data_IF_413928531903
#
_entry.id   IF_413928531903
#
_cell.length_a   1.000
_cell.length_b   1.000
_cell.length_c   1.000
_cell.angle_alpha   90.00
_cell.angle_beta   90.00
_cell.angle_gamma   90.00
#
_symmetry.space_group_name_H-M   'P 1'
#
loop_
_entity.id
_entity.type
_entity.pdbx_description
1 polymer ?
#
# COMPACT_ATOMS: atom_id res chain seq x y z
N UNK A 1 -21.92 -64.49 29.21
CA UNK A 1 -22.71 -63.73 28.52
C UNK A 1 -22.51 -62.83 28.68
N UNK A 2 -22.05 -62.01 27.04
CA UNK A 2 -22.25 -60.78 26.80
C UNK A 2 -21.13 -59.79 27.51
N UNK A 3 -19.44 -60.02 26.95
CA UNK A 3 -18.37 -59.11 27.07
C UNK A 3 -18.58 -58.47 25.40
N UNK A 4 -19.20 -57.00 25.36
CA UNK A 4 -18.82 -55.91 24.11
C UNK A 4 -19.48 -54.50 24.37
N UNK A 5 -18.15 -53.97 24.21
CA UNK A 5 -18.26 -52.60 24.33
C UNK A 5 -18.17 -52.55 22.43
N UNK A 6 -18.67 -51.42 21.96
CA UNK A 6 -17.91 -50.35 21.72
C UNK A 6 -17.85 -48.40 22.13
N UNK A 7 -17.07 -48.15 22.77
CA UNK A 7 -17.09 -46.21 22.18
C UNK A 7 -17.10 -45.98 21.04
N UNK A 8 -18.51 -44.82 21.03
CA UNK A 8 -18.61 -43.95 20.20
C UNK A 8 -18.02 -42.47 20.26
N UNK A 9 -16.40 -42.99 19.96
CA UNK A 9 -15.73 -41.33 19.81
C UNK A 9 -15.07 -41.62 18.77
N UNK A 10 -15.37 -41.19 16.93
CA UNK A 10 -14.89 -41.04 16.25
C UNK A 10 -14.35 -40.10 15.73
N UNK A 11 -13.14 -39.05 16.31
CA UNK A 11 -12.62 -38.00 16.03
C UNK A 11 -12.71 -37.52 14.80
N UNK A 12 -13.16 -36.58 14.70
CA UNK A 12 -13.00 -35.69 13.05
C UNK A 12 -11.50 -35.92 12.39
N UNK A 13 -11.77 -36.42 11.20
CA UNK A 13 -10.49 -36.90 10.79
C UNK A 13 -10.14 -35.36 10.08
N UNK A 14 -8.86 -35.36 10.81
CA UNK A 14 -7.67 -33.91 9.84
C UNK A 14 -7.73 -34.37 8.31
N UNK A 15 -8.71 -33.26 7.75
CA UNK A 15 -8.99 -32.91 6.50
C UNK A 15 -7.82 -31.51 6.41
N UNK A 16 -7.00 -31.85 7.02
CA UNK A 16 -5.81 -30.78 6.61
C UNK A 16 -5.40 -31.03 5.52
N UNK A 17 -5.42 -30.48 3.99
CA UNK A 17 -4.50 -30.83 2.93
C UNK A 17 -3.34 -31.20 3.05
N UNK A 18 -2.60 -31.98 2.51
CA UNK A 18 -1.13 -31.55 2.76
C UNK A 18 -0.02 -30.18 2.21
N UNK A 19 0.04 -30.16 3.05
CA UNK A 19 1.34 -28.57 3.25
C UNK A 19 1.82 -28.32 2.39
N UNK A 20 2.36 -29.27 1.82
CA UNK A 20 3.54 -29.27 0.33
C UNK A 20 3.48 -28.86 -0.72
N UNK A 21 2.16 -28.67 -1.21
CA UNK A 21 1.74 -28.16 -2.41
C UNK A 21 0.63 -27.25 -3.33
N UNK A 22 1.26 -25.86 -2.82
CA UNK A 22 0.90 -24.46 -3.44
C UNK A 22 2.03 -23.24 -3.12
N UNK A 23 3.01 -24.04 -4.64
CA UNK A 23 3.66 -22.76 -5.53
C UNK A 23 5.21 -21.74 -4.02
N UNK A 24 6.52 -22.45 -4.63
CA UNK A 24 7.28 -21.44 -4.49
C UNK A 24 6.79 -20.31 -5.65
N UNK A 25 5.61 -19.41 -5.37
CA UNK A 25 5.61 -17.94 -6.54
C UNK A 25 6.76 -17.42 -5.97
N UNK A 26 8.10 -17.05 -6.82
CA UNK A 26 8.68 -16.01 -6.39
C UNK A 26 8.62 -15.11 -6.33
N UNK A 27 8.28 -14.49 -4.94
CA UNK A 27 7.72 -13.15 -4.51
C UNK A 27 8.18 -11.96 -5.53
N UNK A 28 7.08 -11.79 -6.15
CA UNK A 28 7.62 -10.85 -7.42
C UNK A 28 7.70 -9.82 -6.99
N UNK A 29 8.85 -8.92 -6.89
CA UNK A 29 9.55 -8.17 -5.90
C UNK A 29 8.56 -6.67 -6.37
N UNK A 30 8.04 -5.86 -5.58
CA UNK A 30 6.93 -4.99 -5.83
C UNK A 30 7.84 -3.53 -6.77
N UNK A 31 7.90 -3.59 -7.96
CA UNK A 31 8.27 -2.89 -8.96
C UNK A 31 8.56 -1.76 -8.54
N UNK A 32 8.69 -0.79 -7.54
CA UNK A 32 8.41 0.47 -7.72
C UNK A 32 9.95 0.27 -5.66
N UNK A 33 10.70 1.76 -6.75
CA UNK A 33 11.28 2.37 -5.62
C UNK A 33 11.23 3.84 -5.30
N UNK A 34 11.61 4.34 -3.98
CA UNK A 34 11.06 5.79 -3.81
C UNK A 34 12.74 5.94 -3.73
N UNK A 35 13.11 7.52 -4.62
CA UNK A 35 14.36 8.03 -4.45
C UNK A 35 14.20 9.28 -3.91
N UNK A 36 15.58 9.80 -4.17
CA UNK A 36 15.48 11.19 -4.28
C UNK A 36 14.71 12.27 -4.92
N UNK A 37 14.76 11.75 -5.98
CA UNK A 37 14.34 12.13 -7.14
C UNK A 37 12.51 12.22 -7.50
N UNK A 38 12.12 10.77 -6.61
CA UNK A 38 11.13 10.81 -6.40
C UNK A 38 10.54 8.96 -6.58
N UNK A 39 9.65 8.90 -7.51
CA UNK A 39 9.25 7.68 -7.29
C UNK A 39 9.39 6.60 -8.74
N UNK A 40 10.01 5.67 -9.03
CA UNK A 40 10.64 5.20 -10.16
C UNK A 40 9.83 3.34 -10.05
N UNK A 41 9.13 3.15 -11.35
CA UNK A 41 9.03 1.75 -11.74
C UNK A 41 10.18 1.47 -12.37
N UNK A 42 10.06 -0.31 -11.87
CA UNK A 42 11.11 -1.14 -12.93
C UNK A 42 10.26 -1.43 -14.07
N UNK A 43 10.98 -1.43 -15.69
CA UNK A 43 10.69 -1.95 -16.58
C UNK A 43 11.71 -2.65 -17.05
N UNK A 44 11.20 -3.71 -17.34
CA UNK A 44 11.96 -4.96 -18.36
C UNK A 44 11.96 -4.73 -19.91
N UNK A 45 13.19 -3.89 -20.34
CA UNK A 45 13.10 -4.18 -21.79
C UNK A 45 13.59 -5.04 -22.89
N UNK A 46 13.09 -5.67 -23.53
CA UNK A 46 13.59 -7.07 -24.52
C UNK A 46 13.94 -6.03 -25.83
N UNK A 47 15.54 -6.14 -25.67
CA UNK A 47 16.15 -5.97 -27.08
C UNK A 47 15.30 -7.50 -28.17
N UNK A 48 15.07 -6.96 -29.18
CA UNK A 48 14.41 -8.48 -29.59
C UNK A 48 15.76 -8.84 -30.42
N UNK A 49 16.64 -8.08 -31.17
CA UNK A 49 17.95 -7.90 -31.74
C UNK A 49 18.91 -8.88 -31.48
N UNK A 50 19.03 -8.45 -30.16
CA UNK A 50 20.23 -8.58 -29.66
C UNK A 50 19.76 -10.01 -28.73
N UNK A 51 18.66 -10.27 -28.30
CA UNK A 51 17.78 -11.28 -27.39
C UNK A 51 17.93 -10.87 -25.91
N UNK A 52 18.43 -9.91 -25.70
CA UNK A 52 19.09 -9.21 -24.67
C UNK A 52 17.47 -8.83 -23.77
N UNK A 53 17.62 -8.85 -22.49
CA UNK A 53 16.25 -7.84 -21.28
C UNK A 53 16.91 -7.46 -20.54
N UNK A 54 17.03 -5.95 -20.63
CA UNK A 54 17.54 -5.17 -19.34
C UNK A 54 16.72 -4.92 -19.19
N UNK A 55 17.11 -4.20 -17.70
CA UNK A 55 16.32 -3.67 -16.22
C UNK A 55 15.94 -2.23 -16.54
N UNK A 56 15.19 -1.54 -16.74
CA UNK A 56 15.39 0.14 -16.54
C UNK A 56 14.38 0.36 -15.57
N UNK A 57 14.69 1.76 -14.48
CA UNK A 57 14.19 2.08 -13.73
C UNK A 57 13.67 3.36 -14.19
N UNK A 58 12.53 3.21 -14.60
CA UNK A 58 11.55 4.43 -15.20
C UNK A 58 10.96 5.53 -13.85
N UNK A 59 11.14 7.01 -14.05
CA UNK A 59 10.69 7.91 -13.35
C UNK A 59 9.47 8.20 -13.39
N UNK A 60 8.00 8.27 -12.76
CA UNK A 60 6.95 8.70 -13.00
C UNK A 60 6.48 9.86 -12.36
N UNK A 61 6.83 10.15 -10.90
CA UNK A 61 6.26 11.40 -9.81
C UNK A 61 7.50 11.60 -9.02
N UNK A 62 7.14 12.57 -8.51
CA UNK A 62 8.05 13.39 -7.61
C UNK A 62 7.80 12.81 -6.11
N UNK A 63 8.52 13.05 -5.51
CA UNK A 63 8.40 12.00 -3.58
C UNK A 63 7.15 12.02 -3.86
N UNK A 64 6.21 10.51 -3.68
CA UNK A 64 5.06 10.08 -2.85
C UNK A 64 5.47 9.38 -2.28
N UNK A 65 5.06 9.18 -1.22
CA UNK A 65 5.19 7.50 -0.28
C UNK A 65 3.98 7.20 0.45
N UNK A 66 3.45 6.23 0.15
CA UNK A 66 2.52 5.28 0.96
C UNK A 66 2.85 4.97 2.36
N UNK A 67 2.47 6.22 3.24
CA UNK A 67 3.14 5.88 4.91
C UNK A 67 1.67 4.70 5.81
N UNK A 68 0.51 4.17 5.19
CA UNK A 68 -0.16 3.78 6.03
C UNK A 68 -1.33 3.40 5.15
N UNK A 69 -2.48 1.97 5.93
CA UNK A 69 -3.48 2.20 5.17
C UNK A 69 -4.18 2.63 5.93
N UNK A 70 -5.14 3.27 5.65
CA UNK A 70 -6.50 4.31 7.02
C UNK A 70 -7.56 3.21 6.50
N UNK A 71 -8.58 3.69 7.63
CA UNK A 71 -9.93 2.93 7.50
C UNK A 71 -11.14 3.24 8.55
N UNK A 72 -12.15 3.24 8.24
CA UNK A 72 -13.08 4.05 9.37
C UNK A 72 -13.39 3.32 10.38
N UNK A 73 -14.11 3.64 11.62
CA UNK A 73 -13.83 2.76 13.22
C UNK A 73 -14.91 1.77 12.58
N UNK A 74 -15.64 1.53 12.01
CA UNK A 74 -16.63 0.26 11.54
C UNK A 74 -15.51 -0.57 10.20
N UNK A 75 -14.29 -0.29 10.06
CA UNK A 75 -13.24 -1.07 9.40
C UNK A 75 -13.30 -0.94 7.97
N UNK A 76 -14.93 -0.09 7.15
CA UNK A 76 -14.46 0.12 5.91
C UNK A 76 -14.11 1.47 5.29
N UNK A 77 -14.52 1.49 4.51
CA UNK A 77 -13.96 2.92 3.53
C UNK A 77 -12.13 2.77 3.63
N UNK A 78 -11.68 1.73 3.49
CA UNK A 78 -10.02 1.63 3.23
C UNK A 78 -9.57 2.43 2.31
N UNK A 79 -8.53 3.34 2.59
CA UNK A 79 -7.52 4.15 2.50
C UNK A 79 -5.84 4.13 2.26
N UNK A 80 -5.41 5.30 1.82
CA UNK A 80 -3.54 5.31 1.94
C UNK A 80 -4.02 6.30 2.44
N UNK A 81 -2.52 6.68 2.98
CA UNK A 81 -2.25 7.48 3.71
C UNK A 81 -0.93 8.30 2.80
N UNK A 82 -1.28 8.69 2.10
CA UNK A 82 0.28 9.56 1.19
C UNK A 82 0.74 10.68 1.95
N UNK A 83 1.71 10.81 1.76
CA UNK A 83 2.95 11.71 1.69
C UNK A 83 3.66 12.18 0.45
N UNK A 84 3.04 13.27 0.26
CA UNK A 84 4.03 14.10 -1.17
C UNK A 84 4.82 15.25 -0.23
N UNK A 85 5.98 15.06 -0.72
CA UNK A 85 6.61 16.22 -1.02
C UNK A 85 6.97 17.37 -2.28
N UNK A 86 6.69 18.22 -1.79
CA UNK A 86 6.12 19.66 -2.93
C UNK A 86 7.40 20.27 -3.27
N UNK A 87 7.23 21.27 -3.70
CA UNK A 87 9.08 21.80 -4.77
C UNK A 87 9.23 22.76 -3.83
N UNK A 88 8.90 23.21 -2.80
CA UNK A 88 9.31 24.00 -1.30
C UNK A 88 10.21 23.14 -0.26
N UNK A 89 9.93 21.87 -0.71
CA UNK A 89 10.44 20.62 0.09
C UNK A 89 9.57 20.10 1.35
N UNK A 90 8.16 20.95 1.16
CA UNK A 90 7.25 21.08 2.58
C UNK A 90 6.59 19.01 2.11
N UNK A 91 6.55 18.79 3.25
CA UNK A 91 5.36 17.74 3.39
C UNK A 91 4.36 17.68 3.73
N UNK A 92 3.29 16.89 2.53
CA UNK A 92 1.67 17.36 2.92
C UNK A 92 1.58 15.95 2.90
N UNK A 93 0.30 15.75 4.04
CA UNK A 93 0.01 14.16 4.20
C UNK A 93 -1.97 14.24 3.55
N UNK A 94 -2.10 13.27 3.36
CA UNK A 94 -3.67 13.00 2.77
C UNK A 94 -3.66 11.75 2.70
N UNK A 95 -4.79 11.64 3.29
CA UNK A 95 -5.65 10.28 3.28
C UNK A 95 -6.51 10.49 2.33
N UNK A 96 -6.02 9.25 1.29
CA UNK A 96 -6.56 8.63 0.14
C UNK A 96 -7.35 8.02 0.03
N UNK A 97 -9.20 8.49 -0.34
CA UNK A 97 -10.20 6.89 0.01
C UNK A 97 -9.04 6.13 -0.94
N UNK A 98 -9.30 4.96 -1.26
CA UNK A 98 -8.97 3.74 -2.33
C UNK A 98 -10.61 3.64 -3.01
N UNK A 99 -11.48 4.38 -3.02
CA UNK A 99 -12.56 4.29 -3.64
C UNK A 99 -12.41 5.41 -4.87
N UNK A 100 -11.70 6.13 -4.71
CA UNK A 100 -11.25 7.10 -5.87
C UNK A 100 -10.40 6.41 -7.10
N UNK A 101 -9.89 5.21 -6.23
CA UNK A 101 -9.11 4.32 -7.24
C UNK A 101 -10.23 3.48 -8.24
N UNK A 102 -11.31 3.56 -8.13
CA UNK A 102 -12.72 2.94 -9.10
C UNK A 102 -12.76 3.56 -10.48
N UNK A 103 -12.79 4.79 -10.44
CA UNK A 103 -12.91 5.28 -11.61
C UNK A 103 -11.34 5.17 -12.46
N UNK A 104 -11.22 6.29 -13.49
CA UNK A 104 -10.22 6.56 -14.21
C UNK A 104 -8.33 7.30 -13.62
N UNK A 105 -8.94 7.67 -12.47
CA UNK A 105 -8.14 7.94 -11.15
C UNK A 105 -8.34 9.75 -11.84
N UNK A 106 -9.01 10.32 -12.32
CA UNK A 106 -8.47 12.09 -12.67
C UNK A 106 -8.62 12.74 -11.09
N UNK A 107 -9.41 12.47 -10.39
CA UNK A 107 -9.64 12.48 -8.80
C UNK A 107 -8.94 12.77 -7.83
N UNK A 108 -8.04 11.44 -7.93
CA UNK A 108 -7.04 11.67 -7.02
C UNK A 108 -5.62 12.42 -7.92
N UNK A 109 -5.54 12.47 -9.12
CA UNK A 109 -4.48 12.92 -9.78
C UNK A 109 -4.75 14.47 -9.27
N UNK A 110 -5.93 14.69 -9.74
CA UNK A 110 -6.30 16.24 -9.28
C UNK A 110 -5.95 17.08 -8.31
N UNK A 111 -6.03 15.92 -6.96
CA UNK A 111 -5.59 16.38 -6.03
C UNK A 111 -4.23 16.15 -5.35
N UNK A 112 -3.58 14.91 -5.90
CA UNK A 112 -2.12 15.43 -6.05
C UNK A 112 -1.18 16.41 -6.60
N UNK A 113 -1.82 16.43 -7.34
CA UNK A 113 -1.18 17.92 -8.27
C UNK A 113 -1.56 18.85 -7.96
N UNK A 114 -2.91 19.17 -6.97
CA UNK A 114 -2.88 20.64 -5.85
C UNK A 114 -2.09 20.38 -4.53
N UNK A 115 -1.67 19.37 -4.27
CA UNK A 115 -0.80 19.20 -3.03
C UNK A 115 0.85 19.85 -3.52
N UNK A 116 0.71 19.87 -5.06
CA UNK A 116 2.68 19.90 -5.78
C UNK A 116 3.46 18.62 -6.01
N UNK A 117 2.60 17.75 -5.98
CA UNK A 117 2.97 16.58 -7.15
C UNK A 117 3.49 16.76 -7.78
N UNK A 118 4.74 16.40 -8.78
CA UNK A 118 4.94 16.76 -10.07
C UNK A 118 4.79 15.36 -10.63
N UNK A 119 4.07 15.25 -11.75
CA UNK A 119 4.15 13.74 -12.75
C UNK A 119 4.88 14.03 -14.15
N UNK A 120 5.47 12.80 -14.43
CA UNK A 120 5.74 12.70 -15.96
C UNK A 120 4.93 12.33 -16.49
N UNK A 121 4.99 13.41 -18.04
CA UNK A 121 3.65 12.87 -18.88
C UNK A 121 3.32 11.77 -19.44
N UNK A 122 2.28 11.61 -20.27
CA UNK A 122 2.05 10.49 -20.91
C UNK A 122 0.96 9.31 -19.97
N UNK A 123 0.83 8.32 -20.97
CA UNK A 123 0.14 7.15 -19.97
C UNK A 123 0.61 6.58 -19.27
N UNK A 124 1.93 6.24 -19.95
CA UNK A 124 3.08 5.16 -18.72
C UNK A 124 2.66 5.73 -17.45
N UNK A 125 3.27 7.68 -16.85
CA UNK A 125 3.15 7.44 -15.55
C UNK A 125 1.94 7.42 -14.83
N UNK A 126 0.59 7.76 -15.28
CA UNK A 126 -0.60 8.06 -14.94
C UNK A 126 -1.00 6.18 -14.57
N UNK A 127 -0.76 5.24 -15.39
CA UNK A 127 -0.94 3.55 -14.72
C UNK A 127 0.09 3.24 -13.78
N UNK A 128 1.19 3.78 -13.70
CA UNK A 128 2.33 3.55 -12.84
C UNK A 128 1.83 3.94 -11.24
N UNK A 129 1.06 5.43 -11.63
CA UNK A 129 1.27 5.85 -10.38
C UNK A 129 -0.65 5.42 -9.54
N UNK A 130 -1.41 4.65 -10.49
CA UNK A 130 -2.49 4.08 -10.21
C UNK A 130 -1.88 2.66 -9.64
N UNK A 131 -1.28 1.67 -10.32
CA UNK A 131 -0.55 0.68 -9.71
C UNK A 131 0.13 0.72 -8.50
N UNK A 132 1.20 1.90 -7.99
CA UNK A 132 1.82 2.13 -7.33
C UNK A 132 1.20 2.34 -6.21
N UNK A 133 -0.29 3.18 -6.05
CA UNK A 133 -1.00 3.66 -5.02
C UNK A 133 -1.71 2.18 -4.54
N UNK A 134 -2.38 1.45 -5.24
CA UNK A 134 -3.16 0.51 -5.09
C UNK A 134 -2.46 -1.00 -4.95
N UNK A 135 -1.21 -0.91 -5.33
CA UNK A 135 -0.48 -1.79 -5.29
C UNK A 135 0.54 -1.77 -3.40
N UNK A 136 0.64 -0.98 -3.60
CA UNK A 136 1.57 -0.52 -1.81
C UNK A 136 0.71 -1.68 -0.94
N UNK A 137 1.99 -1.89 -0.05
CA UNK A 137 1.59 -2.83 1.38
C UNK A 137 2.89 -1.91 2.30
N UNK A 138 2.17 -0.76 2.93
CA UNK A 138 2.73 -0.52 3.91
C UNK A 138 2.82 -1.23 5.12
N UNK A 139 3.68 -1.37 5.84
CA UNK A 139 4.59 -2.45 6.68
C UNK A 139 3.68 -1.84 8.17
N UNK A 140 3.34 -0.33 7.82
CA UNK A 140 2.04 0.28 8.82
C UNK A 140 0.98 0.27 8.99
N UNK A 141 -0.17 -0.08 9.65
CA UNK A 141 -1.89 -0.18 9.80
C UNK A 141 -2.00 0.90 10.52
N UNK A 142 -2.69 2.37 9.80
CA UNK A 142 -2.93 3.48 10.49
C UNK A 142 -4.28 3.60 10.97
N UNK A 143 -4.59 3.42 12.16
CA UNK A 143 -5.94 3.43 12.79
C UNK A 143 -6.80 4.84 12.84
N UNK A 144 -7.82 5.23 12.40
CA UNK A 144 -8.31 6.58 12.49
C UNK A 144 -9.03 6.66 13.55
N UNK A 145 -8.40 7.40 14.81
CA UNK A 145 -9.27 8.17 16.00
C UNK A 145 -9.25 9.17 15.71
N UNK A 146 -10.44 9.70 15.54
CA UNK A 146 -10.65 11.28 15.82
C UNK A 146 -9.96 11.94 17.35
N UNK A 147 -8.99 13.03 17.25
CA UNK A 147 -9.60 14.25 17.96
C UNK A 147 -8.76 15.15 17.62
N UNK A 148 -9.51 16.24 16.40
CA UNK A 148 -8.93 17.47 15.63
C UNK A 148 -8.27 18.87 17.02
N UNK A 149 -7.30 19.28 16.81
CA UNK A 149 -6.88 20.60 17.20
C UNK A 149 -5.55 21.01 16.76
N UNK A 150 -5.45 21.73 15.79
CA UNK A 150 -6.79 22.74 14.45
C UNK A 150 -6.58 22.25 13.30
N UNK A 151 -7.60 21.42 12.64
CA UNK A 151 -7.50 20.98 11.19
C UNK A 151 -6.48 19.95 10.52
N UNK A 152 -6.60 19.09 11.56
CA UNK A 152 -5.58 17.78 11.48
C UNK A 152 -5.85 16.70 11.63
N UNK A 153 -6.43 16.67 10.94
CA UNK A 153 -7.08 14.49 11.13
C UNK A 153 -5.80 13.64 11.60
N UNK A 154 -5.97 12.97 13.17
CA UNK A 154 -4.69 12.63 13.71
C UNK A 154 -4.81 11.27 13.22
N UNK A 155 -3.73 10.57 13.33
CA UNK A 155 -3.14 9.32 12.84
C UNK A 155 -2.37 8.62 14.15
N UNK A 156 -3.08 7.18 14.33
CA UNK A 156 -2.65 6.18 15.13
C UNK A 156 -1.45 5.19 14.63
N UNK A 157 -0.32 5.38 15.21
CA UNK A 157 0.80 4.12 14.91
C UNK A 157 0.74 2.60 15.16
N UNK A 158 0.84 1.60 15.30
CA UNK A 158 0.64 0.14 15.85
C UNK A 158 1.75 0.35 17.08
N UNK A 159 2.94 0.50 17.38
CA UNK A 159 3.82 0.83 18.33
C UNK A 159 4.34 1.81 19.10
N UNK A 160 3.30 2.26 19.55
CA UNK A 160 3.14 3.88 20.47
C UNK A 160 3.44 5.47 20.09
N UNK A 161 2.53 5.64 20.61
CA UNK A 161 2.37 6.60 20.48
C UNK A 161 3.74 8.21 20.99
N UNK A 162 4.13 8.34 20.27
CA UNK A 162 5.05 9.65 20.70
C UNK A 162 4.48 10.73 20.93
N UNK A 163 3.90 11.26 22.36
CA UNK A 163 2.96 12.09 23.13
C UNK A 163 3.68 12.41 24.23
N UNK A 164 4.95 13.02 23.97
CA UNK A 164 5.71 13.67 25.54
C UNK A 164 4.56 14.69 26.03
N UNK A 165 3.65 14.89 26.93
CA UNK A 165 3.38 15.60 27.16
C UNK A 165 3.60 15.84 28.89
N UNK A 166 4.91 16.46 29.10
CA UNK A 166 5.45 16.79 30.43
C UNK A 166 4.99 18.34 30.43
N UNK A 167 3.65 18.61 31.17
CA UNK A 167 3.84 20.09 32.16
C UNK A 167 2.57 20.62 32.50
N UNK A 168 2.32 21.18 33.72
CA UNK A 168 1.53 21.62 34.34
C UNK A 168 0.24 21.32 35.31
#
# INVERSE_FOLDING_TARGET
MGASEPNGSIPYHDVNPPAEKLAKVAKKEWPFRLTERGVEKRIEARDKELGITTVEWRWFCSRLEVSAETRSSEGEEWGRLLSVTDRDGRVKTWAMPMSMLAGDGTAYRERLLSLGLIMAPGKFARDALHEYISTAQPGDKARCVGRLGWELETFVLPNGAIGDHSNG
#
